data_IF_295628245508
#
_entry.id   IF_295628245508
#
_cell.length_a   1.000
_cell.length_b   1.000
_cell.length_c   1.000
_cell.angle_alpha   90.00
_cell.angle_beta   90.00
_cell.angle_gamma   90.00
#
_symmetry.space_group_name_H-M   'P 1'
#
loop_
_entity.id
_entity.type
_entity.pdbx_description
1 polymer ?
#
# COMPACT_ATOMS: atom_id res chain seq x y z
N UNK A 1 -14.13 -2.63 -21.56
CA UNK A 1 -13.41 -1.74 -21.22
C UNK A 1 -12.00 -1.86 -19.74
N UNK A 2 -11.15 -2.27 -20.10
CA UNK A 2 -10.08 -2.10 -18.88
C UNK A 2 -9.96 -1.41 -18.04
N UNK A 3 -10.40 -1.26 -16.69
CA UNK A 3 -10.22 -0.20 -15.50
C UNK A 3 -9.01 -0.25 -15.75
N UNK A 4 -8.04 1.33 -14.62
CA UNK A 4 -6.70 1.80 -14.96
C UNK A 4 -6.08 0.63 -14.35
N UNK A 5 -6.43 0.28 -12.95
CA UNK A 5 -5.68 -1.40 -12.81
C UNK A 5 -5.58 -2.66 -13.27
N UNK A 6 -5.87 -3.30 -14.08
CA UNK A 6 -5.83 -4.26 -15.16
C UNK A 6 -4.57 -3.50 -15.70
N UNK A 7 -4.53 -2.26 -16.26
CA UNK A 7 -3.84 -2.06 -16.60
C UNK A 7 -2.48 -1.72 -16.31
N UNK A 8 -2.41 -1.22 -15.12
CA UNK A 8 -0.86 -1.68 -14.85
C UNK A 8 -0.75 -2.99 -13.80
N UNK A 9 -1.70 -3.75 -13.54
CA UNK A 9 -1.61 -4.72 -13.19
C UNK A 9 -0.71 -5.91 -14.61
N UNK A 10 -1.33 -5.35 -15.94
CA UNK A 10 -0.72 -6.39 -17.03
C UNK A 10 0.67 -5.38 -17.28
N UNK A 11 1.05 -4.28 -17.28
CA UNK A 11 2.29 -3.57 -17.54
C UNK A 11 3.10 -3.97 -16.58
N UNK A 12 2.77 -4.48 -14.94
CA UNK A 12 3.70 -5.19 -14.11
C UNK A 12 4.47 -6.55 -14.03
N UNK A 13 3.14 -7.30 -14.71
CA UNK A 13 3.18 -8.76 -15.18
C UNK A 13 4.51 -8.85 -16.56
N UNK A 14 4.59 -7.59 -17.15
CA UNK A 14 5.58 -7.82 -18.09
C UNK A 14 7.20 -7.39 -17.60
N UNK A 15 7.28 -6.70 -16.51
CA UNK A 15 8.16 -6.09 -16.46
C UNK A 15 8.59 -6.52 -14.82
N UNK A 16 8.14 -7.71 -14.48
CA UNK A 16 7.96 -8.12 -12.98
C UNK A 16 9.51 -8.60 -12.54
N UNK A 17 9.65 -9.95 -13.46
CA UNK A 17 11.03 -10.59 -13.98
C UNK A 17 12.57 -9.58 -13.64
N UNK A 18 11.70 -8.12 -14.14
CA UNK A 18 13.32 -7.10 -14.30
C UNK A 18 13.41 -6.06 -12.98
N UNK A 19 12.57 -6.83 -11.62
CA UNK A 19 12.23 -6.14 -10.64
C UNK A 19 12.90 -6.48 -9.76
N UNK A 20 13.76 -5.84 -8.31
CA UNK A 20 14.32 -7.00 -7.60
C UNK A 20 12.53 -6.74 -6.84
N UNK A 21 13.22 -7.87 -5.84
CA UNK A 21 11.67 -8.76 -4.73
C UNK A 21 11.58 -7.47 -3.54
N UNK A 22 11.91 -6.17 -3.46
CA UNK A 22 11.52 -5.23 -2.65
C UNK A 22 10.47 -3.99 -3.56
N UNK A 23 10.73 -4.08 -5.13
CA UNK A 23 10.15 -3.60 -6.03
C UNK A 23 8.86 -4.42 -6.12
N UNK A 24 9.07 -5.57 -6.08
CA UNK A 24 7.94 -6.23 -6.73
C UNK A 24 6.96 -6.43 -5.57
N UNK A 25 7.38 -6.47 -4.44
CA UNK A 25 6.12 -6.56 -3.19
C UNK A 25 5.92 -5.39 -3.05
N UNK A 26 6.09 -3.79 -3.11
CA UNK A 26 5.94 -2.96 -3.03
C UNK A 26 4.57 -2.53 -3.94
N UNK A 27 4.71 -3.02 -4.95
CA UNK A 27 3.95 -2.77 -6.34
C UNK A 27 2.47 -3.51 -6.22
N UNK A 28 3.04 -4.79 -5.78
CA UNK A 28 2.13 -5.74 -5.73
C UNK A 28 0.88 -5.53 -4.25
N UNK A 29 1.54 -4.44 -3.51
CA UNK A 29 0.77 -4.29 -2.59
C UNK A 29 0.07 -3.21 -2.76
N UNK A 30 0.76 -2.27 -3.71
CA UNK A 30 -0.03 -1.14 -4.10
C UNK A 30 -1.40 -1.56 -4.93
N UNK A 31 -1.31 -2.61 -5.85
CA UNK A 31 -2.15 -2.98 -6.76
C UNK A 31 -3.14 -3.89 -6.20
N UNK A 32 -2.86 -4.76 -5.25
CA UNK A 32 -4.17 -5.19 -4.57
C UNK A 32 -4.44 -4.36 -3.39
N UNK A 33 -3.60 -3.70 -2.57
CA UNK A 33 -4.29 -3.20 -1.28
C UNK A 33 -4.61 -1.84 -1.55
N UNK A 34 -4.26 -1.07 -2.67
CA UNK A 34 -3.82 0.35 -2.67
C UNK A 34 -3.14 1.45 -2.38
N UNK A 35 -3.39 2.36 -2.97
CA UNK A 35 -2.76 3.56 -2.33
C UNK A 35 -2.31 3.79 -0.96
N UNK A 36 -0.99 3.99 -0.35
CA UNK A 36 -1.13 3.99 0.91
C UNK A 36 -2.19 5.16 1.53
N UNK A 37 -2.67 6.35 0.60
CA UNK A 37 -3.85 7.06 1.49
C UNK A 37 -5.15 6.07 1.52
N UNK A 38 -5.39 5.53 0.62
CA UNK A 38 -6.63 4.10 1.03
C UNK A 38 -6.35 3.46 1.94
N UNK A 39 -5.03 3.08 2.00
CA UNK A 39 -4.53 1.48 3.79
C UNK A 39 -4.75 2.53 4.74
N UNK A 40 -4.55 3.94 4.66
CA UNK A 40 -4.47 4.83 5.71
C UNK A 40 -6.24 4.95 6.48
N UNK A 41 -7.36 4.84 5.23
CA UNK A 41 -8.49 5.61 5.54
C UNK A 41 -9.14 4.13 5.77
N UNK A 42 -8.66 2.73 5.29
CA UNK A 42 -8.92 1.67 5.50
C UNK A 42 -8.63 1.44 7.16
N UNK A 43 -7.57 1.68 7.55
CA UNK A 43 -7.47 1.56 9.08
C UNK A 43 -8.00 2.04 9.76
N UNK A 44 -8.16 3.63 9.81
CA UNK A 44 -9.56 4.31 10.14
C UNK A 44 -10.61 3.59 10.16
N UNK A 45 -11.35 2.97 9.71
CA UNK A 45 -12.02 2.40 9.28
C UNK A 45 -13.75 2.88 9.66
N UNK A 46 -13.41 4.52 9.35
CA UNK A 46 -14.83 5.39 9.64
C UNK A 46 -14.67 5.84 10.99
N UNK A 47 -13.87 5.57 12.05
CA UNK A 47 -13.32 5.94 13.38
C UNK A 47 -12.48 6.82 13.23
N UNK A 48 -12.83 8.45 12.83
CA UNK A 48 -12.03 9.59 12.58
C UNK A 48 -11.65 10.09 13.92
N UNK A 49 -10.68 9.79 15.15
CA UNK A 49 -10.56 11.00 15.87
C UNK A 49 -9.48 11.26 16.12
N UNK A 50 -8.51 12.28 16.91
CA UNK A 50 -7.24 12.00 16.60
C UNK A 50 -6.33 11.44 17.49
N UNK A 51 -6.73 10.58 18.25
CA UNK A 51 -6.63 9.58 19.06
C UNK A 51 -6.43 7.94 17.97
N UNK A 52 -7.10 8.09 17.07
CA UNK A 52 -6.74 7.10 16.05
C UNK A 52 -6.24 6.97 14.42
N UNK A 53 -5.93 8.31 14.93
CA UNK A 53 -5.04 9.04 13.52
C UNK A 53 -3.11 9.03 13.97
N UNK A 54 -3.70 9.44 15.53
CA UNK A 54 -2.13 9.13 15.79
C UNK A 54 -1.75 7.52 16.16
N UNK A 55 -2.17 6.61 16.31
CA UNK A 55 -2.39 5.20 16.36
C UNK A 55 -1.62 5.14 14.75
N UNK A 56 -2.45 5.12 13.76
CA UNK A 56 -2.38 5.28 12.46
C UNK A 56 -0.82 5.29 12.06
N UNK A 57 -0.59 6.69 12.42
CA UNK A 57 0.52 7.59 12.09
C UNK A 57 2.28 6.88 13.16
N UNK A 58 2.07 6.35 14.36
CA UNK A 58 2.12 5.86 14.79
C UNK A 58 2.85 4.41 14.26
N UNK A 59 2.14 3.48 14.09
CA UNK A 59 1.99 2.17 13.54
C UNK A 59 3.24 2.13 12.22
N UNK A 60 2.55 3.32 11.54
CA UNK A 60 3.19 3.77 9.97
C UNK A 60 4.97 4.52 10.28
N UNK A 61 5.23 5.36 11.79
CA UNK A 61 6.34 5.31 11.78
C UNK A 61 6.84 3.98 12.02
N UNK A 62 6.54 3.18 12.49
CA UNK A 62 7.52 1.54 13.01
C UNK A 62 7.45 0.99 11.32
N UNK A 63 6.27 0.87 10.41
CA UNK A 63 6.85 0.62 9.39
C UNK A 63 7.65 1.37 8.70
N UNK A 64 8.10 2.20 8.65
CA UNK A 64 9.14 3.18 8.24
C UNK A 64 10.35 2.86 8.92
N UNK A 65 10.50 2.44 9.87
CA UNK A 65 12.03 2.21 10.80
C UNK A 65 12.25 0.62 10.61
N UNK A 66 11.39 0.02 9.92
CA UNK A 66 11.39 -1.47 9.60
C UNK A 66 11.79 -1.45 8.14
N UNK A 67 11.65 -0.59 7.35
CA UNK A 67 11.83 -0.54 6.19
C UNK A 67 10.54 -1.83 5.26
N UNK A 68 9.55 -1.61 6.06
CA UNK A 68 7.91 -2.50 5.74
C UNK A 68 7.05 -1.47 5.29
N UNK A 69 5.79 -1.98 4.13
CA UNK A 69 5.11 -1.13 3.75
C UNK A 69 4.31 -1.31 4.73
N UNK A 70 2.98 -0.08 5.27
CA UNK A 70 1.94 -0.33 6.05
C UNK A 70 0.65 -1.02 5.50
N UNK A 71 -0.11 -1.84 6.33
CA UNK A 71 -0.94 -2.84 5.85
C UNK A 71 -2.29 -2.50 7.40
N UNK A 72 -3.30 -2.30 7.03
CA UNK A 72 -4.34 -1.78 8.05
C UNK A 72 -4.86 -3.00 8.74
#
# INVERSE_FOLDING_TARGET
>A
PKTMKEIWAHLYQLVKENLSEDYQDALETILEQGTLSTRILKGLKGAISTENIKDIYTHLSNCLAENKMYLP
#
